data_IF_180190119536
#
_entry.id   IF_180190119536
#
_cell.length_a   1.000
_cell.length_b   1.000
_cell.length_c   1.000
_cell.angle_alpha   90.00
_cell.angle_beta   90.00
_cell.angle_gamma   90.00
#
_symmetry.space_group_name_H-M   'P 1'
#
loop_
_entity.id
_entity.type
_entity.pdbx_description
1 polymer ?
#
# COMPACT_ATOMS: atom_id res chain seq x y z
N UNK A 1 1.99 11.91 11.53
CA UNK A 1 1.96 10.49 11.30
C UNK A 1 1.65 9.17 12.02
N UNK A 2 0.83 8.60 10.98
CA UNK A 2 -0.66 7.85 11.81
C UNK A 2 0.30 6.47 12.38
N UNK A 3 -0.08 6.13 13.65
CA UNK A 3 0.28 5.07 14.02
C UNK A 3 0.01 3.20 13.87
N UNK A 4 1.29 2.78 13.80
CA UNK A 4 1.23 1.01 13.16
C UNK A 4 -0.54 0.96 14.27
N UNK A 5 -0.05 0.83 15.75
CA UNK A 5 -1.47 0.82 16.83
C UNK A 5 -2.43 1.42 16.26
N UNK A 6 -2.57 2.55 15.64
CA UNK A 6 -4.32 3.12 15.61
C UNK A 6 -4.99 2.47 14.57
N UNK A 7 -6.10 2.43 15.23
CA UNK A 7 -7.48 1.70 14.28
C UNK A 7 -7.87 2.48 13.48
N UNK A 8 -7.76 2.34 12.27
CA UNK A 8 -8.27 3.15 10.74
C UNK A 8 -9.71 3.15 10.43
N UNK A 9 -9.91 1.55 10.55
CA UNK A 9 -11.13 1.13 10.54
C UNK A 9 -11.53 0.06 11.48
N UNK A 10 -13.29 -0.59 11.91
CA UNK A 10 -13.30 -1.72 12.61
C UNK A 10 -13.33 -2.85 11.51
N UNK A 11 -13.00 -3.96 12.49
CA UNK A 11 -12.46 -5.20 12.51
C UNK A 11 -13.64 -6.08 12.39
N UNK A 12 -14.34 -6.52 11.05
CA UNK A 12 -15.26 -6.96 11.09
C UNK A 12 -15.32 -8.10 9.78
N UNK A 13 -15.01 -9.37 10.21
CA UNK A 13 -14.39 -10.63 9.66
C UNK A 13 -13.46 -10.50 8.36
N UNK A 14 -12.95 -12.08 7.92
CA UNK A 14 -11.97 -12.41 7.08
C UNK A 14 -12.76 -12.72 5.86
N UNK A 15 -12.43 -11.79 4.94
CA UNK A 15 -13.21 -12.10 3.64
C UNK A 15 -12.53 -13.06 2.58
N UNK A 16 -13.46 -13.67 1.77
CA UNK A 16 -11.96 -14.49 0.84
C UNK A 16 -11.00 -13.56 0.19
N UNK A 17 -10.09 -13.88 -0.15
CA UNK A 17 -8.82 -12.93 -0.82
C UNK A 17 -8.70 -12.34 -2.40
N UNK A 18 -8.67 -13.42 -2.82
CA UNK A 18 -8.51 -13.58 -4.03
C UNK A 18 -9.42 -13.28 -4.93
N UNK A 19 -11.33 -13.56 -4.75
CA UNK A 19 -12.27 -12.89 -5.41
C UNK A 19 -12.37 -11.41 -5.27
N UNK A 20 -12.21 -11.00 -4.01
CA UNK A 20 -12.40 -9.49 -3.81
C UNK A 20 -11.02 -8.13 -4.30
N UNK A 21 -9.82 -8.99 -4.67
CA UNK A 21 -8.97 -7.80 -4.79
C UNK A 21 -8.96 -7.95 -6.32
N UNK A 22 -9.35 -8.99 -7.21
CA UNK A 22 -9.78 -8.64 -8.35
C UNK A 22 -10.95 -7.57 -8.80
N UNK A 23 -12.18 -7.48 -8.01
CA UNK A 23 -13.04 -6.97 -7.78
C UNK A 23 -13.32 -5.72 -8.07
N UNK A 24 -12.15 -4.95 -7.07
CA UNK A 24 -11.75 -4.12 -6.05
C UNK A 24 -11.11 -3.04 -7.03
N UNK A 25 -10.04 -3.68 -8.35
CA UNK A 25 -9.51 -3.38 -8.94
C UNK A 25 -10.20 -2.83 -10.33
N UNK A 26 -10.94 -4.12 -10.42
CA UNK A 26 -12.34 -3.60 -11.41
C UNK A 26 -12.54 -2.57 -11.52
N UNK A 27 -13.17 -1.78 -10.18
CA UNK A 27 -13.98 -0.72 -9.68
C UNK A 27 -13.24 0.19 -9.83
N UNK A 28 -12.19 0.02 -9.85
CA UNK A 28 -11.07 1.51 -9.72
C UNK A 28 -10.66 1.62 -11.07
N UNK A 29 -11.04 0.67 -11.99
CA UNK A 29 -10.56 0.69 -13.45
C UNK A 29 -9.10 0.04 -13.66
N UNK A 30 -9.12 -0.76 -13.15
CA UNK A 30 -7.36 -1.42 -13.34
C UNK A 30 -6.15 -0.15 -13.06
N UNK A 31 -5.88 0.45 -11.75
CA UNK A 31 -5.14 1.47 -11.55
C UNK A 31 -3.46 0.81 -11.61
N UNK A 32 -3.39 -0.04 -11.14
CA UNK A 32 -2.34 -1.21 -11.54
C UNK A 32 -1.52 -0.86 -12.56
N UNK A 33 -2.48 -1.34 -13.78
CA UNK A 33 -2.08 -1.64 -15.16
C UNK A 33 -1.43 -0.28 -15.75
N UNK A 34 -1.46 0.89 -15.10
CA UNK A 34 -0.63 1.97 -15.97
C UNK A 34 0.54 2.11 -15.04
N UNK A 35 1.10 1.59 -14.38
CA UNK A 35 2.76 1.26 -13.52
C UNK A 35 3.40 0.28 -14.10
N UNK A 36 4.99 0.46 -14.24
CA UNK A 36 5.90 -0.30 -14.36
C UNK A 36 6.55 -0.63 -12.92
N UNK A 37 6.10 -1.42 -12.58
CA UNK A 37 6.47 -2.50 -11.17
C UNK A 37 7.14 -3.42 -11.02
N UNK A 38 8.34 -3.42 -10.04
CA UNK A 38 9.14 -4.96 -9.58
C UNK A 38 8.50 -5.19 -8.45
N UNK A 39 8.34 -6.50 -8.76
CA UNK A 39 8.03 -7.21 -7.59
C UNK A 39 9.54 -7.87 -7.05
N UNK A 40 9.36 -7.63 -5.58
CA UNK A 40 10.92 -7.94 -4.86
C UNK A 40 9.75 -9.51 -3.79
N UNK A 41 10.12 -10.80 -4.07
CA UNK A 41 9.52 -11.68 -3.34
C UNK A 41 11.09 -12.34 -2.57
N UNK A 42 10.37 -13.12 -1.98
CA UNK A 42 11.98 -13.68 -0.97
C UNK A 42 11.37 -13.55 0.71
N UNK A 43 12.65 -14.69 1.66
CA UNK A 43 11.88 -14.83 2.64
C UNK A 43 12.32 -13.92 3.44
N UNK A 44 13.64 -13.29 3.59
CA UNK A 44 14.66 -11.92 3.88
C UNK A 44 14.86 -11.03 3.18
N UNK A 45 15.11 -9.83 3.19
CA UNK A 45 16.18 -8.56 2.68
C UNK A 45 15.04 -8.05 1.93
N UNK A 46 13.55 -8.78 1.43
CA UNK A 46 12.89 -8.21 0.25
C UNK A 46 12.32 -6.13 0.46
N UNK A 47 12.20 -5.81 1.99
CA UNK A 47 12.12 -4.53 2.07
C UNK A 47 13.66 -3.62 2.09
N UNK A 48 15.18 -4.11 2.64
CA UNK A 48 15.94 -3.34 2.03
C UNK A 48 16.50 -3.48 1.14
N UNK A 49 16.36 -4.82 0.30
CA UNK A 49 16.15 -4.62 -1.78
C UNK A 49 15.89 -3.73 -2.15
N UNK A 50 14.51 -3.75 -1.97
CA UNK A 50 13.57 -2.60 -2.23
C UNK A 50 13.34 -0.85 -2.26
N UNK A 51 14.54 -0.90 -1.05
CA UNK A 51 14.68 0.33 -0.61
C UNK A 51 16.06 0.66 -1.25
N UNK A 52 17.25 0.26 -1.57
CA UNK A 52 17.70 0.56 -2.51
C UNK A 52 18.16 0.37 -4.14
N UNK A 53 16.84 -0.69 -4.35
CA UNK A 53 16.56 -0.28 -5.74
C UNK A 53 15.92 0.82 -6.05
N UNK A 54 14.43 1.56 -5.24
CA UNK A 54 14.61 2.84 -5.48
C UNK A 54 15.29 3.81 -5.19
N UNK A 55 16.25 3.79 -4.37
CA UNK A 55 17.12 4.56 -3.97
C UNK A 55 18.17 4.86 -5.59
N UNK A 56 18.87 3.76 -6.12
CA UNK A 56 19.18 3.85 -7.38
C UNK A 56 18.13 4.09 -8.43
N UNK A 57 17.06 3.78 -8.59
CA UNK A 57 16.03 4.24 -9.59
C UNK A 57 16.01 5.71 -9.50
N UNK A 58 15.80 6.41 -8.56
CA UNK A 58 16.01 7.47 -8.05
C UNK A 58 17.02 8.55 -9.13
N UNK A 59 18.01 8.18 -9.53
CA UNK A 59 19.29 8.34 -10.11
C UNK A 59 18.81 8.54 -11.28
N UNK A 60 17.80 7.81 -12.32
CA UNK A 60 17.36 8.31 -13.36
C UNK A 60 16.07 8.51 -13.99
N UNK A 61 15.15 8.30 -12.62
CA UNK A 61 13.33 8.44 -12.91
C UNK A 61 12.92 9.89 -11.94
N UNK A 62 12.37 10.57 -12.13
CA UNK A 62 11.77 12.03 -11.59
C UNK A 62 10.92 11.47 -10.11
N UNK A 63 9.83 10.18 -10.88
CA UNK A 63 8.90 9.92 -9.84
C UNK A 63 9.07 8.25 -9.09
N UNK A 64 9.40 7.83 -8.35
CA UNK A 64 9.73 6.28 -8.07
C UNK A 64 8.59 6.04 -6.84
N UNK A 65 7.77 5.02 -7.40
CA UNK A 65 7.14 4.62 -5.96
C UNK A 65 7.69 3.37 -5.22
N UNK A 66 7.68 3.76 -3.70
CA UNK A 66 8.06 2.21 -3.36
C UNK A 66 6.60 1.69 -2.34
N UNK A 67 6.45 0.48 -2.28
CA UNK A 67 5.49 0.14 -1.13
C UNK A 67 5.87 -1.08 -0.11
N UNK A 68 5.98 -1.44 1.02
CA UNK A 68 6.91 -2.22 1.51
C UNK A 68 5.53 -2.36 2.82
N UNK A 69 5.69 -3.85 3.46
CA UNK A 69 5.10 -4.31 4.30
C UNK A 69 6.18 -5.35 5.16
N UNK A 70 5.72 -5.05 6.60
CA UNK A 70 4.93 -4.41 7.52
C UNK A 70 5.39 -3.18 7.38
N UNK A 71 4.67 -2.36 8.07
CA UNK A 71 5.49 -0.78 8.17
C UNK A 71 5.78 -1.25 9.61
N UNK A 72 6.43 0.13 10.16
CA UNK A 72 7.74 -0.25 11.17
C UNK A 72 6.93 0.42 12.42
N UNK A 73 6.85 1.72 12.23
CA UNK A 73 6.13 2.83 13.79
C UNK A 73 4.79 3.68 13.05
N UNK A 74 4.88 3.54 11.52
CA UNK A 74 3.55 4.66 10.67
C UNK A 74 3.51 4.09 9.63
N UNK A 75 1.89 3.97 9.59
CA UNK A 75 1.45 3.78 8.31
C UNK A 75 1.75 4.24 7.01
N UNK A 76 2.03 5.51 7.02
CA UNK A 76 2.31 5.95 6.04
C UNK A 76 3.82 5.61 5.48
N UNK A 77 4.76 4.70 6.37
CA UNK A 77 6.15 4.60 5.76
C UNK A 77 5.68 3.32 4.93
N UNK A 78 4.83 2.74 4.75
CA UNK A 78 3.95 1.65 3.70
C UNK A 78 3.89 1.95 2.39
N UNK A 79 3.50 3.51 2.29
CA UNK A 79 3.22 4.38 0.56
C UNK A 79 4.70 5.63 0.51
N UNK A 80 5.40 5.54 -0.32
CA UNK A 80 6.11 6.42 -0.75
C UNK A 80 6.98 6.83 -2.05
N UNK A 81 6.81 7.83 -2.34
CA UNK A 81 7.36 9.00 -3.65
C UNK A 81 8.41 9.50 -3.39
N UNK A 82 9.69 9.12 -4.11
CA UNK A 82 10.77 9.04 -3.89
C UNK A 82 11.39 9.27 -2.72
N UNK A 83 11.41 8.18 -1.76
CA UNK A 83 11.92 7.56 -0.58
C UNK A 83 10.69 8.82 0.44
N UNK A 84 9.74 9.84 0.40
CA UNK A 84 9.03 10.16 0.76
C UNK A 84 8.20 9.74 1.17
N UNK A 85 8.02 9.24 2.61
CA UNK A 85 6.52 8.70 3.13
C UNK A 85 4.85 9.71 2.67
N UNK A 86 3.85 8.86 2.10
CA UNK A 86 2.91 9.52 2.30
C UNK A 86 2.39 10.53 3.51
N UNK A 87 1.89 11.55 3.09
CA UNK A 87 1.68 12.61 4.45
C UNK A 87 0.17 12.09 4.80
N UNK A 88 -0.16 12.35 5.82
CA UNK A 88 -1.17 11.87 7.00
C UNK A 88 -2.92 12.09 6.12
N UNK A 89 -2.55 13.60 6.01
CA UNK A 89 -3.93 14.15 5.00
C UNK A 89 -4.22 13.47 3.50
N UNK A 90 -2.52 12.98 2.94
CA UNK A 90 -3.07 12.49 1.60
C UNK A 90 -3.50 10.85 2.05
N UNK A 91 -3.07 10.30 3.30
CA UNK A 91 -3.72 8.72 3.47
C UNK A 91 -5.09 8.93 3.84
N UNK A 92 -5.39 9.71 4.59
CA UNK A 92 -6.83 9.96 5.01
C UNK A 92 -7.22 10.06 3.59
N UNK A 93 -7.12 11.77 2.76
CA UNK A 93 -8.11 11.36 1.53
C UNK A 93 -8.21 10.14 0.92
N UNK A 94 -7.26 9.79 0.52
CA UNK A 94 -7.29 8.44 -0.48
C UNK A 94 -7.75 7.06 0.46
N UNK A 95 -7.97 7.33 1.98
CA UNK A 95 -9.03 6.41 2.25
C UNK A 95 -10.40 6.74 2.52
N UNK A 96 -11.10 7.61 2.46
CA UNK A 96 -11.84 8.47 2.60
C UNK A 96 -12.46 8.38 0.62
N UNK A 97 -11.15 8.28 -0.23
CA UNK A 97 -12.14 8.52 -1.53
C UNK A 97 -12.65 6.74 -1.86
N UNK A 98 -11.86 5.95 -1.29
CA UNK A 98 -12.58 4.00 -0.96
C UNK A 98 -12.79 3.89 0.24
N UNK A 99 -13.92 4.51 1.00
CA UNK A 99 -14.51 4.21 1.82
C UNK A 99 -15.76 2.97 1.91
N UNK A 100 -16.07 3.52 0.58
CA UNK A 100 -17.32 2.68 -0.16
C UNK A 100 -16.86 1.47 -0.34
N UNK A 101 -15.55 1.02 -1.05
CA UNK A 101 -15.41 -0.32 -1.59
C UNK A 101 -14.24 -1.22 0.14
N UNK A 102 -14.19 -0.25 0.55
CA UNK A 102 -13.61 -0.72 1.96
C UNK A 102 -14.91 -1.26 2.99
N UNK A 103 -15.86 -0.48 2.69
CA UNK A 103 -17.04 -1.39 3.49
C UNK A 103 -17.94 -2.49 2.88
N UNK A 104 -18.39 -2.03 1.15
CA UNK A 104 -18.86 -2.99 0.60
C UNK A 104 -17.56 -4.16 0.07
N UNK A 105 -16.36 -4.37 0.40
CA UNK A 105 -15.56 -5.55 0.40
C UNK A 105 -15.31 -5.79 2.02
N UNK A 106 -15.37 -5.15 2.72
CA UNK A 106 -14.73 -5.64 4.18
C UNK A 106 -13.41 -5.20 4.30
N UNK A 107 -12.63 -4.38 3.30
CA UNK A 107 -11.16 -4.58 2.94
C UNK A 107 -10.77 -3.71 4.74
N UNK A 108 -9.40 -4.31 4.72
CA UNK A 108 -8.84 -4.09 5.62
C UNK A 108 -7.50 -3.59 5.13
N UNK A 109 -7.30 -2.16 5.84
CA UNK A 109 -5.90 -1.16 5.13
C UNK A 109 -4.69 -2.18 5.75
N UNK A 110 -4.38 -2.82 7.02
CA UNK A 110 -3.46 -3.33 7.20
C UNK A 110 -3.21 -4.87 6.61
N UNK A 111 -3.56 -5.72 6.41
CA UNK A 111 -3.67 -7.09 5.76
C UNK A 111 -3.04 -7.51 4.40
N UNK A 112 -2.10 -6.80 3.99
CA UNK A 112 -1.11 -7.55 3.37
C UNK A 112 -0.28 -8.71 3.44
N UNK A 113 -0.45 -9.04 4.44
CA UNK A 113 0.27 -10.00 5.71
C UNK A 113 -0.36 -11.46 5.45
N UNK A 114 0.43 -12.15 4.95
CA UNK A 114 -0.27 -13.97 5.02
C UNK A 114 -1.18 -14.33 5.47
#
# INVERSE_FOLDING_TARGET
MISVDQELFPINQRPNREVVFDKVLNELNHPEKSLKVINVVGTNGKGSTSFYLSKGLLKKYQKVGLFISPAFLYQNERIQINNQPISDNDLINYLNKIDYLIKKYQLHFLRFEL
#
